data_IF_887519468973
#
_entry.id   IF_887519468973
#
_cell.length_a   1.000
_cell.length_b   1.000
_cell.length_c   1.000
_cell.angle_alpha   90.00
_cell.angle_beta   90.00
_cell.angle_gamma   90.00
#
_symmetry.space_group_name_H-M   'P 1'
#
loop_
_entity.id
_entity.type
_entity.pdbx_description
1 polymer ?
#
# COMPACT_ATOMS: atom_id res chain seq x y z
N UNK A 1 -1.81 -7.93 2.59
CA UNK A 1 -3.53 -8.57 2.86
C UNK A 1 -2.80 -9.93 3.09
N UNK A 2 -1.73 -10.96 2.50
CA UNK A 2 -1.19 -12.25 2.82
C UNK A 2 -1.10 -12.27 4.26
N UNK A 3 -0.98 -11.91 5.26
CA UNK A 3 -0.80 -11.58 6.87
C UNK A 3 -2.26 -12.32 7.49
N UNK A 4 -3.24 -11.33 6.98
CA UNK A 4 -4.98 -11.49 7.31
C UNK A 4 -5.32 -12.68 6.52
N UNK A 5 -4.60 -13.49 5.75
CA UNK A 5 -5.12 -14.07 4.98
C UNK A 5 -4.68 -15.55 5.73
N UNK A 6 -3.46 -15.39 6.58
CA UNK A 6 -2.73 -16.66 6.89
C UNK A 6 -3.75 -17.14 8.44
N UNK A 7 -3.62 -15.34 9.38
CA UNK A 7 -4.36 -15.25 10.16
C UNK A 7 -6.17 -16.04 9.95
N UNK A 8 -7.11 -15.11 8.89
CA UNK A 8 -8.24 -15.89 8.73
C UNK A 8 -8.06 -16.94 8.29
N UNK A 9 -7.71 -18.08 7.49
CA UNK A 9 -6.98 -19.42 7.26
C UNK A 9 -6.77 -20.31 8.64
N UNK A 10 -6.05 -19.95 9.63
CA UNK A 10 -5.77 -20.21 10.89
C UNK A 10 -6.87 -20.17 11.72
N UNK A 11 -7.34 -18.95 11.87
CA UNK A 11 -8.45 -18.82 12.77
C UNK A 11 -9.86 -19.46 12.32
N UNK A 12 -9.87 -20.56 11.25
CA UNK A 12 -11.40 -20.69 10.33
C UNK A 12 -12.21 -20.03 10.09
N UNK A 13 -11.73 -18.34 10.20
CA UNK A 13 -12.89 -17.41 10.17
C UNK A 13 -12.33 -16.58 8.32
N UNK A 14 -12.84 -17.22 7.30
CA UNK A 14 -12.28 -16.67 5.83
C UNK A 14 -13.28 -15.47 5.63
N UNK A 15 -13.70 -15.16 6.69
CA UNK A 15 -14.74 -13.83 6.38
C UNK A 15 -13.29 -12.61 6.66
N UNK A 16 -13.92 -11.30 5.91
CA UNK A 16 -13.36 -10.23 6.47
C UNK A 16 -13.43 -9.54 7.55
N UNK A 17 -12.50 -9.90 8.27
CA UNK A 17 -11.95 -8.95 9.69
C UNK A 17 -11.38 -7.34 9.18
N UNK A 18 -12.05 -6.84 9.63
CA UNK A 18 -11.64 -5.59 10.00
C UNK A 18 -11.28 -5.17 11.25
N UNK A 19 -10.25 -5.67 11.61
CA UNK A 19 -9.59 -5.67 12.42
C UNK A 19 -7.85 -4.98 13.20
N UNK A 20 -8.25 -3.95 12.80
CA UNK A 20 -7.33 -2.56 14.01
C UNK A 20 -5.76 -3.09 13.80
N UNK A 21 -4.99 -2.91 12.46
CA UNK A 21 -3.24 -2.66 13.32
C UNK A 21 -3.12 -1.26 13.62
N UNK A 22 -2.24 -0.99 13.79
CA UNK A 22 -1.83 0.60 14.27
C UNK A 22 -2.37 1.17 12.84
N UNK A 23 -2.33 2.52 13.48
CA UNK A 23 -2.54 3.89 12.47
C UNK A 23 -1.36 3.56 11.65
N UNK A 24 -1.17 2.86 10.03
CA UNK A 24 -0.26 3.20 8.75
C UNK A 24 -0.62 4.23 7.91
N UNK A 25 0.00 4.21 7.35
CA UNK A 25 -0.50 5.56 5.92
C UNK A 25 0.70 6.19 5.90
N UNK A 26 0.54 7.05 4.63
CA UNK A 26 1.60 8.11 4.05
C UNK A 26 0.38 9.35 3.18
N UNK A 27 1.56 10.06 3.36
CA UNK A 27 1.25 11.45 2.54
C UNK A 27 2.63 11.43 1.36
N UNK A 28 2.34 11.75 0.28
CA UNK A 28 3.31 11.75 -0.84
C UNK A 28 2.86 13.20 -1.90
N UNK A 29 3.42 13.81 -2.16
CA UNK A 29 3.08 15.54 -3.13
C UNK A 29 4.65 15.53 -3.91
N UNK A 30 4.16 15.72 -5.35
CA UNK A 30 5.44 16.16 -5.45
C UNK A 30 4.57 17.23 -7.14
N UNK A 31 5.04 18.66 -6.58
CA UNK A 31 4.99 19.82 -7.36
C UNK A 31 5.83 20.19 -8.45
N UNK A 32 5.68 20.60 -9.68
CA UNK A 32 6.55 21.30 -10.73
C UNK A 32 6.53 22.36 -10.65
N UNK A 33 7.22 23.41 -11.53
CA UNK A 33 7.34 24.95 -11.75
C UNK A 33 6.36 25.26 -12.12
N UNK A 34 5.27 24.51 -12.69
CA UNK A 34 3.68 24.90 -13.16
C UNK A 34 3.25 24.94 -11.57
N UNK A 35 3.54 24.96 -10.59
CA UNK A 35 2.43 24.93 -9.58
C UNK A 35 3.22 25.35 -8.24
N UNK A 36 4.81 25.67 -8.20
CA UNK A 36 5.80 26.32 -7.63
C UNK A 36 5.37 27.94 -8.17
N UNK A 37 5.85 29.16 -6.66
CA UNK A 37 6.50 30.18 -7.60
C UNK A 37 7.19 30.81 -7.50
N UNK A 38 8.53 29.99 -7.37
CA UNK A 38 9.89 29.90 -7.05
C UNK A 38 10.61 29.03 -8.37
N UNK A 39 9.95 28.54 -9.47
CA UNK A 39 10.00 27.71 -10.14
C UNK A 39 10.57 26.59 -10.03
N UNK A 40 10.96 26.09 -8.64
CA UNK A 40 11.64 24.99 -8.22
C UNK A 40 10.53 23.63 -8.50
N UNK A 41 10.64 22.22 -8.04
CA UNK A 41 10.00 21.34 -8.20
C UNK A 41 10.07 20.79 -6.29
N UNK A 42 9.02 20.80 -5.70
CA UNK A 42 9.06 20.34 -4.74
C UNK A 42 8.57 18.77 -3.80
N UNK A 43 8.80 18.28 -3.48
CA UNK A 43 8.84 16.70 -2.71
C UNK A 43 8.45 16.73 -1.07
N UNK A 44 7.13 16.03 -0.49
CA UNK A 44 6.71 16.02 0.22
C UNK A 44 6.43 14.63 0.80
N UNK A 45 7.87 14.21 1.66
CA UNK A 45 8.00 12.57 2.04
C UNK A 45 7.53 12.48 3.44
N UNK A 46 6.17 12.03 3.79
CA UNK A 46 5.40 12.07 4.64
C UNK A 46 4.81 10.52 5.33
N UNK A 47 5.57 9.92 5.70
CA UNK A 47 5.37 8.28 5.87
C UNK A 47 4.69 8.12 7.39
N UNK A 48 3.70 7.32 7.34
CA UNK A 48 3.24 7.23 8.56
C UNK A 48 3.34 5.94 9.58
N UNK A 49 4.25 5.32 9.80
CA UNK A 49 5.12 4.28 10.41
C UNK A 49 4.89 4.03 11.90
N UNK A 50 4.61 3.23 12.75
CA UNK A 50 5.18 3.10 14.31
C UNK A 50 6.60 3.76 14.53
N UNK A 51 6.57 4.24 15.58
CA UNK A 51 8.15 4.95 15.72
C UNK A 51 8.80 4.00 16.59
N UNK A 52 8.07 2.54 16.82
CA UNK A 52 9.35 1.54 17.56
C UNK A 52 9.48 0.46 16.86
N UNK A 53 10.20 -0.82 16.67
CA UNK A 53 10.36 -1.95 16.15
C UNK A 53 10.57 -2.10 14.66
N UNK A 54 10.16 -2.99 13.64
CA UNK A 54 11.14 -3.14 12.48
C UNK A 54 10.63 -2.32 11.56
N UNK A 55 9.46 -1.44 11.62
CA UNK A 55 8.95 -0.25 10.86
C UNK A 55 9.74 0.98 11.45
N UNK A 56 10.40 1.27 12.40
CA UNK A 56 10.87 2.39 12.97
C UNK A 56 11.92 3.04 11.70
N UNK A 57 11.52 4.19 11.28
CA UNK A 57 12.43 5.41 10.79
C UNK A 57 13.75 4.92 10.70
N UNK A 58 14.83 5.13 10.19
CA UNK A 58 16.29 5.53 10.81
C UNK A 58 16.87 6.31 9.29
N UNK A 59 17.62 7.60 9.41
CA UNK A 59 17.70 8.78 8.17
C UNK A 59 19.33 8.05 8.06
N UNK A 60 19.60 8.31 6.78
CA UNK A 60 20.75 7.44 6.46
C UNK A 60 21.35 8.53 5.15
N UNK A 61 22.56 9.08 5.50
CA UNK A 61 23.11 9.83 4.11
C UNK A 61 24.25 8.93 4.13
N UNK A 62 24.66 8.70 2.84
CA UNK A 62 25.67 8.10 1.82
C UNK A 62 26.28 8.98 0.77
N UNK A 63 27.37 8.74 1.24
CA UNK A 63 28.73 9.64 -0.18
C UNK A 63 29.73 8.52 -0.06
N UNK A 64 29.72 7.99 -1.57
CA UNK A 64 31.33 7.19 -1.75
C UNK A 64 32.02 8.01 -2.76
N UNK A 65 33.21 7.87 -2.49
CA UNK A 65 34.66 7.71 -3.48
C UNK A 65 34.13 7.18 -4.60
N UNK A 66 33.21 6.10 -5.00
CA UNK A 66 32.59 5.89 -6.46
C UNK A 66 31.71 6.08 -6.88
N UNK A 67 30.92 6.91 -6.54
CA UNK A 67 30.18 8.48 -6.62
C UNK A 67 28.55 7.74 -6.72
N UNK A 68 28.92 7.10 -5.16
CA UNK A 68 27.13 6.84 -4.25
C UNK A 68 26.54 7.87 -3.80
N UNK A 69 25.69 8.78 -3.93
CA UNK A 69 24.98 9.70 -2.80
C UNK A 69 23.93 9.76 -3.08
N UNK A 70 23.27 9.68 -1.48
CA UNK A 70 21.76 10.04 -1.39
C UNK A 70 22.02 9.93 -0.10
N UNK A 71 20.83 10.81 0.22
CA UNK A 71 19.90 10.99 1.65
C UNK A 71 18.60 10.58 1.75
N UNK A 72 17.99 9.77 2.48
CA UNK A 72 16.94 8.98 2.81
C UNK A 72 16.45 8.77 3.98
N UNK A 73 15.50 7.84 4.51
CA UNK A 73 15.18 6.76 5.20
C UNK A 73 15.20 5.24 4.53
N UNK A 74 15.90 4.16 6.17
CA UNK A 74 15.27 3.27 6.15
C UNK A 74 15.05 2.36 7.17
N UNK A 75 14.52 1.31 7.08
CA UNK A 75 13.92 0.65 8.19
C UNK A 75 15.19 -0.22 9.02
N UNK A 76 15.39 -0.42 10.15
CA UNK A 76 15.80 -1.73 10.33
C UNK A 76 16.15 -2.71 9.20
N UNK A 77 17.27 -3.00 8.76
CA UNK A 77 17.81 -4.32 7.79
C UNK A 77 17.49 -3.96 6.71
N UNK A 78 17.05 -2.65 6.54
CA UNK A 78 16.74 -2.22 4.97
C UNK A 78 18.41 -1.62 4.34
N UNK A 79 18.95 -1.99 3.26
CA UNK A 79 20.19 -1.73 2.43
C UNK A 79 20.50 -0.60 2.03
N UNK A 80 19.27 -0.31 1.50
CA UNK A 80 18.98 1.12 0.21
C UNK A 80 17.61 2.21 1.26
N UNK A 81 17.99 2.96 1.13
CA UNK A 81 16.57 4.15 1.32
C UNK A 81 15.32 3.79 0.82
N UNK A 82 14.31 3.79 1.33
CA UNK A 82 12.94 3.52 0.82
C UNK A 82 12.63 5.09 0.57
N UNK A 83 12.87 6.18 0.94
CA UNK A 83 12.12 7.14 0.32
C UNK A 83 13.52 7.79 0.49
N UNK A 84 14.12 8.97 -0.56
CA UNK A 84 15.20 9.54 -0.28
C UNK A 84 15.19 10.52 -1.55
N UNK A 85 16.68 11.15 -1.29
CA UNK A 85 16.33 12.02 -2.68
C UNK A 85 18.53 11.89 -2.97
N UNK A 86 18.65 11.96 -4.14
CA UNK A 86 20.58 11.78 -4.54
C UNK A 86 20.52 13.92 -4.98
N UNK A 87 21.05 14.03 -5.24
CA UNK A 87 21.76 15.43 -5.70
C UNK A 87 20.64 16.13 -7.20
N UNK A 88 19.96 14.99 -7.72
CA UNK A 88 19.43 15.30 -9.15
C UNK A 88 17.72 14.55 -8.75
N UNK A 89 17.39 14.30 -7.94
CA UNK A 89 15.98 13.59 -8.18
C UNK A 89 15.68 13.29 -6.10
N UNK A 90 14.61 13.05 -6.32
CA UNK A 90 13.80 12.61 -5.20
C UNK A 90 12.83 11.62 -5.04
N UNK A 91 12.53 10.42 -4.31
CA UNK A 91 10.85 9.30 -4.21
C UNK A 91 10.39 9.42 -3.20
N UNK A 92 9.47 9.33 -3.09
CA UNK A 92 8.29 8.67 -1.76
C UNK A 92 7.45 7.81 -2.47
N UNK A 93 7.23 6.97 -0.84
CA UNK A 93 6.85 5.93 -0.94
C UNK A 93 5.41 5.81 -0.69
N UNK A 94 3.75 5.11 -0.88
CA UNK A 94 2.75 5.22 0.02
C UNK A 94 1.84 3.67 -0.25
N UNK A 95 2.04 3.50 0.88
CA UNK A 95 0.83 2.50 1.12
C UNK A 95 -0.15 2.33 -0.31
N UNK A 96 -0.26 1.21 -1.08
CA UNK A 96 -1.39 1.04 -1.52
C UNK A 96 -2.27 -0.19 -1.17
N UNK A 97 -3.25 -0.68 -1.62
CA UNK A 97 -3.81 -1.93 -1.62
C UNK A 97 -4.98 -2.40 -2.95
N UNK A 98 -3.88 -2.67 -3.86
CA UNK A 98 -4.73 -3.74 -4.75
C UNK A 98 -4.66 -4.43 -4.10
N UNK A 99 -5.47 -5.97 -5.00
CA UNK A 99 -4.94 -7.27 -5.05
C UNK A 99 -3.90 -8.09 -5.52
N UNK A 100 -3.12 -8.19 -4.53
CA UNK A 100 -1.89 -8.47 -3.88
C UNK A 100 -1.67 -10.22 -3.78
N UNK A 101 -2.39 -11.25 -3.20
CA UNK A 101 -2.50 -12.47 -2.92
C UNK A 101 -3.67 -12.77 -3.30
N UNK A 102 -3.51 -14.46 -3.32
CA UNK A 102 -5.27 -15.39 -3.85
C UNK A 102 -4.84 -16.21 -2.87
N UNK A 103 -6.24 -16.60 -2.36
CA UNK A 103 -6.42 -17.80 -1.47
C UNK A 103 -7.25 -18.86 -2.32
N UNK A 104 -6.72 -19.95 -2.36
CA UNK A 104 -7.63 -21.44 -3.12
C UNK A 104 -7.61 -22.30 -1.77
N UNK A 105 -8.91 -22.97 -2.25
CA UNK A 105 -9.45 -23.93 -1.74
C UNK A 105 -9.17 -25.03 -2.38
N UNK A 106 -8.38 -25.93 -1.99
CA UNK A 106 -8.40 -27.87 -2.86
C UNK A 106 -9.31 -28.55 -2.45
N UNK A 107 -9.61 -29.05 -3.48
CA UNK A 107 -10.51 -30.48 -3.68
C UNK A 107 -9.19 -31.62 -3.09
N UNK A 108 -9.39 -31.87 -1.84
CA UNK A 108 -8.73 -33.15 -1.37
C UNK A 108 -9.55 -34.28 -1.82
N UNK A 109 -8.82 -35.39 -2.21
CA UNK A 109 -8.93 -37.26 -2.09
C UNK A 109 -9.30 -37.48 -0.86
N UNK A 110 -11.04 -38.14 -1.49
CA UNK A 110 -11.67 -38.72 -0.21
C UNK A 110 -11.46 -39.55 0.64
N UNK A 111 -10.44 -40.70 0.15
CA UNK A 111 -9.98 -41.46 0.92
C UNK A 111 -8.24 -41.71 1.06
N UNK A 112 -7.46 -40.92 -0.15
CA UNK A 112 -5.95 -41.19 0.14
C UNK A 112 -5.25 -40.03 0.33
N UNK A 113 -4.53 -40.04 1.41
CA UNK A 113 -4.36 -38.86 2.66
C UNK A 113 -3.00 -38.13 1.47
N UNK A 114 -3.41 -36.85 1.83
CA UNK A 114 -2.33 -35.64 1.16
C UNK A 114 -2.35 -35.75 -0.47
N UNK A 115 -3.28 -36.02 -0.65
CA UNK A 115 -3.74 -35.98 -2.20
C UNK A 115 -4.49 -34.93 -2.73
N UNK A 116 -4.44 -34.07 -3.76
CA UNK A 116 -5.52 -32.92 -4.03
C UNK A 116 -5.87 -32.97 -5.75
N UNK A 117 -7.04 -32.68 -5.77
CA UNK A 117 -7.71 -32.29 -7.69
C UNK A 117 -6.56 -31.27 -7.86
N UNK A 118 -6.38 -31.97 -9.42
CA UNK A 118 -6.00 -30.67 -10.25
C UNK A 118 -6.29 -30.85 -11.71
N UNK A 119 -7.05 -30.31 -12.58
CA UNK A 119 -7.20 -30.42 -13.65
C UNK A 119 -7.65 -31.67 -13.94
N UNK A 120 -8.95 -32.57 -12.92
CA UNK A 120 -8.34 -33.98 -13.47
C UNK A 120 -7.71 -35.27 -12.51
N UNK A 121 -6.95 -34.56 -12.62
CA UNK A 121 -5.83 -35.66 -11.72
C UNK A 121 -5.71 -34.97 -10.43
N UNK A 122 -5.39 -36.25 -9.90
CA UNK A 122 -4.89 -36.47 -8.48
C UNK A 122 -3.43 -36.32 -7.97
N UNK A 123 -3.14 -35.03 -7.26
CA UNK A 123 -1.45 -34.73 -7.55
C UNK A 123 -1.26 -34.80 -5.66
N UNK A 124 0.13 -35.31 -5.24
CA UNK A 124 0.40 -35.18 -3.65
C UNK A 124 0.96 -34.09 -3.83
N UNK A 125 0.52 -33.16 -2.38
CA UNK A 125 0.88 -32.32 -1.50
C UNK A 125 2.85 -33.11 -1.09
N UNK A 126 3.23 -32.15 -1.00
CA UNK A 126 5.06 -31.64 -0.67
C UNK A 126 4.67 -31.93 0.58
N UNK A 127 5.40 -32.76 1.47
CA UNK A 127 5.20 -32.47 2.87
C UNK A 127 6.81 -31.81 3.12
N UNK A 128 6.65 -30.75 4.39
CA UNK A 128 7.97 -30.29 4.92
C UNK A 128 7.84 -29.98 6.00
N UNK A 129 8.39 -30.78 6.89
CA UNK A 129 8.51 -30.79 8.56
C UNK A 129 9.84 -29.29 8.99
N UNK A 130 9.01 -28.83 9.67
CA UNK A 130 9.96 -27.88 10.59
C UNK A 130 10.05 -28.25 11.88
N UNK A 131 11.30 -28.04 12.26
CA UNK A 131 11.99 -28.19 14.05
C UNK A 131 12.11 -26.54 14.30
N UNK A 132 11.02 -26.38 14.98
CA UNK A 132 11.61 -25.68 15.89
C UNK A 132 11.83 -25.36 17.31
N UNK A 133 12.26 -24.12 17.89
CA UNK A 133 13.21 -24.72 19.27
C UNK A 133 12.28 -23.76 20.43
N UNK A 134 11.25 -24.41 21.58
CA UNK A 134 10.67 -23.76 22.16
C UNK A 134 11.41 -23.82 23.39
N UNK A 135 11.49 -22.37 23.50
CA UNK A 135 11.88 -21.83 24.92
C UNK A 135 10.97 -21.93 25.67
N UNK A 136 11.24 -22.77 27.02
CA UNK A 136 10.30 -23.49 27.79
C UNK A 136 10.84 -22.86 29.65
N UNK A 137 12.30 -22.50 29.59
CA UNK A 137 13.15 -21.60 30.68
C UNK A 137 14.22 -21.52 30.35
N UNK A 138 15.01 -20.36 31.04
CA UNK A 138 16.46 -19.88 30.28
C UNK A 138 17.39 -21.13 29.58
N UNK A 139 17.61 -22.06 30.32
CA UNK A 139 18.26 -23.70 29.80
C UNK A 139 17.53 -24.65 29.22
N UNK A 140 15.86 -24.43 29.06
CA UNK A 140 15.12 -25.57 28.81
C UNK A 140 14.74 -25.59 27.42
N UNK A 141 15.06 -25.48 26.21
CA UNK A 141 14.34 -25.93 24.51
C UNK A 141 13.91 -27.38 24.53
N UNK A 142 12.16 -27.12 24.01
CA UNK A 142 11.65 -28.29 23.55
C UNK A 142 11.75 -27.91 22.24
N UNK A 143 12.31 -29.66 21.50
CA UNK A 143 11.83 -29.44 20.18
C UNK A 143 10.69 -29.68 19.60
N UNK A 144 9.81 -28.48 18.91
CA UNK A 144 8.45 -28.86 18.57
C UNK A 144 8.46 -28.99 16.64
N UNK A 145 8.03 -29.94 16.21
CA UNK A 145 7.52 -30.15 15.06
C UNK A 145 6.51 -29.66 14.79
N UNK A 146 6.13 -29.48 13.26
CA UNK A 146 4.98 -28.85 12.25
C UNK A 146 5.12 -29.53 11.02
N UNK A 147 4.47 -29.80 10.23
CA UNK A 147 3.74 -30.16 8.81
C UNK A 147 3.56 -29.04 8.50
N UNK A 148 3.94 -28.71 7.20
CA UNK A 148 3.59 -27.58 6.21
C UNK A 148 3.48 -28.77 5.05
N UNK A 149 2.24 -28.14 4.09
CA UNK A 149 2.15 -28.65 2.75
C UNK A 149 2.91 -27.90 1.87
N UNK A 150 3.25 -28.09 0.48
CA UNK A 150 2.86 -26.79 -0.53
C UNK A 150 1.79 -27.68 -1.48
N UNK A 151 1.33 -27.48 -2.03
CA UNK A 151 0.68 -27.68 -3.57
C UNK A 151 1.01 -26.77 -4.86
N UNK A 152 0.40 -26.82 -5.92
CA UNK A 152 1.06 -25.98 -6.88
C UNK A 152 0.45 -24.58 -6.81
N UNK A 153 -0.38 -24.52 -6.12
CA UNK A 153 -0.78 -23.00 -6.08
C UNK A 153 0.67 -22.65 -5.02
N UNK A 154 1.02 -23.04 -3.72
CA UNK A 154 2.12 -22.56 -3.04
C UNK A 154 2.01 -23.12 -1.34
N UNK A 155 2.22 -22.24 -0.98
CA UNK A 155 2.23 -22.83 1.03
C UNK A 155 0.71 -23.09 1.25
N UNK A 156 0.50 -24.48 1.61
CA UNK A 156 -0.97 -25.24 2.09
C UNK A 156 -0.76 -25.20 3.59
N UNK A 157 -2.02 -24.40 3.65
CA UNK A 157 -2.42 -24.45 5.35
C UNK A 157 -3.54 -25.33 5.77
N UNK A 158 -3.70 -26.31 6.77
CA UNK A 158 -4.90 -27.33 7.00
C UNK A 158 -5.58 -26.13 8.56
N UNK A 159 -7.33 -26.17 8.36
CA UNK A 159 -8.26 -26.22 9.15
C UNK A 159 -9.30 -26.39 8.83
N UNK A 160 -9.75 -26.59 10.24
CA UNK A 160 -11.14 -27.24 10.32
C UNK A 160 -12.11 -27.44 8.91
N UNK A 161 -11.91 -26.30 8.04
CA UNK A 161 -13.01 -26.33 6.41
C UNK A 161 -12.54 -27.17 5.36
N UNK A 162 -10.89 -27.39 5.53
CA UNK A 162 -10.04 -27.70 4.72
C UNK A 162 -8.49 -27.61 4.73
N UNK A 163 -7.86 -27.47 3.23
CA UNK A 163 -6.69 -27.13 2.91
C UNK A 163 -6.83 -25.87 1.61
N UNK A 164 -6.21 -25.07 2.17
CA UNK A 164 -6.19 -23.54 1.52
C UNK A 164 -4.97 -23.22 1.26
N UNK A 165 -4.69 -23.08 -0.19
CA UNK A 165 -3.33 -22.43 -0.33
C UNK A 165 -3.14 -21.16 -0.62
N UNK A 166 -2.07 -20.31 -0.46
CA UNK A 166 -1.69 -18.81 -0.70
C UNK A 166 -0.37 -18.96 -1.58
N UNK A 167 -1.07 -17.84 -2.57
CA UNK A 167 -0.14 -17.36 -3.57
C UNK A 167 -0.04 -16.03 -3.73
N UNK A 168 1.44 -15.26 -3.66
CA UNK A 168 1.43 -14.03 -3.33
C UNK A 168 2.91 -13.46 -4.76
N UNK A 169 2.64 -12.53 -5.13
CA UNK A 169 3.91 -12.14 -5.93
C UNK A 169 5.38 -11.56 -5.34
N UNK A 170 4.90 -11.12 -3.79
CA UNK A 170 6.12 -11.28 -3.00
C UNK A 170 6.71 -12.31 -2.72
N UNK A 171 6.38 -13.76 -2.83
CA UNK A 171 6.79 -14.83 -2.27
C UNK A 171 8.08 -15.08 -3.38
N UNK A 172 7.80 -14.55 -4.85
CA UNK A 172 8.07 -15.23 -6.15
C UNK A 172 9.56 -14.07 -6.64
N UNK A 173 9.92 -13.30 -5.77
CA UNK A 173 10.70 -12.07 -6.00
C UNK A 173 11.68 -11.70 -4.79
N UNK A 174 12.91 -11.62 -4.69
CA UNK A 174 13.95 -10.95 -3.87
C UNK A 174 14.75 -9.55 -4.54
N UNK A 175 14.06 -9.26 -5.90
CA UNK A 175 14.57 -7.72 -6.19
C UNK A 175 14.26 -6.71 -6.39
N UNK A 176 13.58 -6.82 -5.08
CA UNK A 176 12.69 -4.88 -3.86
C UNK A 176 14.50 -4.14 -3.77
N UNK A 177 15.47 -5.23 -3.17
CA UNK A 177 16.46 -3.99 -2.98
C UNK A 177 17.21 -3.53 -3.69
N UNK A 178 17.80 -4.92 -5.04
CA UNK A 178 18.37 -4.18 -6.45
C UNK A 178 17.57 -3.22 -7.00
N UNK A 179 16.03 -3.05 -7.55
CA UNK A 179 15.09 -2.15 -7.67
C UNK A 179 15.78 -0.58 -6.81
N UNK A 180 15.60 -0.95 -5.50
CA UNK A 180 15.66 0.59 -4.90
C UNK A 180 17.19 0.94 -4.80
N UNK A 181 18.52 -0.16 -4.74
CA UNK A 181 19.50 0.50 -5.39
C UNK A 181 19.47 1.21 -6.53
N UNK A 182 19.03 0.49 -7.78
CA UNK A 182 19.18 1.56 -9.04
C UNK A 182 18.11 2.68 -9.27
N UNK A 183 17.38 2.55 -8.41
CA UNK A 183 16.44 4.16 -7.63
C UNK A 183 17.54 5.17 -7.20
N UNK A 184 18.53 4.88 -6.22
CA UNK A 184 19.08 5.80 -5.86
C UNK A 184 20.19 5.86 -6.96
N UNK A 185 21.13 4.96 -7.75
CA UNK A 185 22.07 5.47 -8.63
C UNK A 185 21.23 6.52 -9.91
N UNK A 186 20.07 6.48 -10.32
CA UNK A 186 19.41 7.16 -10.92
C UNK A 186 19.89 8.83 -11.02
N UNK A 187 20.33 9.39 -12.24
CA UNK A 187 20.47 10.77 -12.72
C UNK A 187 19.54 11.45 -13.06
N UNK A 188 18.30 10.88 -13.93
CA UNK A 188 17.24 11.01 -14.70
C UNK A 188 16.10 10.59 -14.36
N UNK A 189 14.92 11.52 -14.97
CA UNK A 189 13.68 10.20 -15.43
C UNK A 189 13.83 9.03 -16.05
N UNK A 190 14.36 9.16 -17.05
CA UNK A 190 14.53 7.74 -17.60
C UNK A 190 15.53 6.58 -17.21
N UNK A 191 16.04 6.90 -16.32
CA UNK A 191 17.59 6.27 -15.68
C UNK A 191 16.27 5.76 -14.60
N UNK A 192 15.30 6.39 -13.95
CA UNK A 192 14.27 6.33 -12.65
C UNK A 192 13.24 4.91 -13.44
N UNK A 193 13.00 5.63 -14.13
CA UNK A 193 12.06 4.10 -14.34
C UNK A 193 12.88 3.03 -15.42
N UNK A 194 13.67 3.38 -16.04
CA UNK A 194 14.83 2.14 -16.25
C UNK A 194 14.95 1.31 -14.64
N UNK A 195 14.98 1.78 -13.43
CA UNK A 195 15.03 1.13 -12.28
C UNK A 195 13.73 0.39 -11.97
N UNK A 196 12.41 1.23 -12.29
CA UNK A 196 10.96 0.98 -12.25
C UNK A 196 10.70 -0.23 -12.57
N UNK A 197 11.72 -0.41 -13.92
CA UNK A 197 11.35 -1.28 -14.85
C UNK A 197 12.05 -2.88 -14.55
N UNK A 198 12.80 -3.01 -13.43
CA UNK A 198 13.23 -4.06 -12.52
C UNK A 198 11.86 -5.00 -11.54
N UNK A 199 10.62 -4.26 -11.65
CA UNK A 199 9.04 -4.81 -10.70
C UNK A 199 9.90 -5.40 -10.07
N UNK A 200 11.03 -4.93 -9.14
CA UNK A 200 11.33 -5.88 -7.96
C UNK A 200 10.63 -5.31 -6.69
N UNK A 201 9.84 -4.70 -6.44
CA UNK A 201 8.62 -4.06 -5.26
C UNK A 201 7.64 -4.66 -5.75
N UNK A 202 7.08 -5.71 -4.66
CA UNK A 202 6.01 -6.36 -4.79
C UNK A 202 4.57 -5.12 -5.11
N UNK A 203 4.79 -4.45 -4.58
CA UNK A 203 3.22 -3.60 -3.84
C UNK A 203 3.55 -1.97 -3.07
N UNK A 204 3.28 -1.14 -3.26
CA UNK A 204 3.82 0.27 -3.02
C UNK A 204 3.75 1.51 -3.97
N UNK A 205 2.99 2.59 -3.53
CA UNK A 205 2.85 3.82 -4.52
C UNK A 205 4.43 4.07 -4.87
N UNK A 206 4.80 5.14 -5.84
CA UNK A 206 6.08 6.00 -5.94
C UNK A 206 5.47 7.07 -6.25
N UNK A 207 5.87 8.31 -5.77
CA UNK A 207 5.99 9.63 -6.08
C UNK A 207 7.11 10.16 -6.06
N UNK A 208 7.45 10.79 -6.95
CA UNK A 208 8.92 11.34 -7.74
C UNK A 208 8.62 12.59 -8.12
N UNK A 209 9.90 13.27 -7.97
CA UNK A 209 9.89 14.94 -8.05
C UNK A 209 11.74 14.70 -8.94
N UNK A 210 12.53 15.60 -9.62
CA UNK A 210 13.79 15.97 -10.26
C UNK A 210 14.32 17.20 -10.68
N UNK A 211 15.03 17.74 -10.43
CA UNK A 211 15.61 19.29 -10.71
C UNK A 211 15.42 19.52 -12.00
N UNK A 212 15.09 18.63 -12.88
CA UNK A 212 14.72 18.93 -14.53
C UNK A 212 12.99 18.98 -14.65
N UNK A 213 12.31 19.46 -13.45
CA UNK A 213 11.14 19.82 -13.74
C UNK A 213 10.17 18.53 -13.99
N UNK A 214 10.62 17.36 -13.66
CA UNK A 214 10.09 16.36 -13.83
C UNK A 214 9.06 15.95 -12.37
N UNK A 215 8.20 15.45 -12.74
CA UNK A 215 7.25 14.75 -11.45
C UNK A 215 6.09 13.37 -12.14
N UNK A 216 5.75 12.41 -11.17
CA UNK A 216 5.37 11.23 -11.41
C UNK A 216 4.93 10.55 -10.39
N UNK A 217 3.73 9.75 -10.61
CA UNK A 217 3.34 8.96 -9.54
C UNK A 217 3.07 7.81 -10.59
N UNK A 218 2.98 6.53 -9.76
CA UNK A 218 2.94 5.30 -10.16
C UNK A 218 2.68 4.43 -8.92
N UNK A 219 1.13 4.24 -9.39
CA UNK A 219 0.37 2.96 -8.50
C UNK A 219 1.35 1.45 -8.57
N UNK A 220 2.33 1.74 -8.20
CA UNK A 220 3.45 -0.38 -8.35
C UNK A 220 2.82 -1.25 -7.69
N UNK A 221 2.92 -2.17 -8.74
CA UNK A 221 2.77 -3.51 -7.91
C UNK A 221 2.70 -4.54 -9.01
N UNK A 222 3.21 -5.49 -8.27
CA UNK A 222 3.39 -6.94 -9.73
C UNK A 222 1.72 -7.70 -9.59
N UNK A 223 1.49 -7.72 -10.90
CA UNK A 223 -0.34 -7.96 -11.01
C UNK A 223 -0.08 -9.26 -11.96
N UNK A 224 -0.62 -10.12 -11.56
CA UNK A 224 -0.55 -11.50 -12.48
C UNK A 224 -1.42 -11.23 -13.57
N UNK A 225 -1.61 -11.89 -14.75
CA UNK A 225 -2.18 -12.32 -15.64
C UNK A 225 -3.56 -12.91 -15.05
N UNK A 226 -4.89 -12.13 -14.70
CA UNK A 226 -5.89 -13.26 -14.37
C UNK A 226 -7.44 -13.24 -14.97
N UNK A 227 -7.74 -14.52 -15.12
CA UNK A 227 -9.25 -15.20 -15.77
C UNK A 227 -10.10 -13.64 -15.41
N UNK A 228 -10.44 -12.89 -16.08
CA UNK A 228 -11.95 -11.97 -15.28
C UNK A 228 -12.82 -12.96 -14.97
N UNK A 229 -13.41 -14.18 -15.68
CA UNK A 229 -14.57 -15.16 -15.18
C UNK A 229 -14.31 -15.52 -13.55
N UNK A 230 -12.90 -14.87 -12.72
CA UNK A 230 -13.23 -15.38 -11.36
C UNK A 230 -13.34 -14.19 -10.58
N UNK A 231 -13.92 -14.00 -9.29
CA UNK A 231 -13.63 -13.20 -8.05
C UNK A 231 -12.31 -13.45 -7.28
N UNK A 232 -11.13 -12.91 -8.02
CA UNK A 232 -9.60 -13.07 -7.64
C UNK A 232 -9.80 -12.72 -5.84
N UNK A 233 -10.39 -11.83 -5.33
CA UNK A 233 -10.73 -11.62 -4.07
C UNK A 233 -11.10 -12.65 -3.02
N UNK A 234 -12.13 -13.55 -3.75
CA UNK A 234 -12.60 -14.47 -2.89
C UNK A 234 -11.92 -15.34 -2.79
N UNK A 235 -12.44 -16.57 -1.78
CA UNK A 235 -11.57 -17.72 -1.72
C UNK A 235 -12.33 -18.83 -3.20
N UNK A 236 -10.66 -19.13 -3.92
CA UNK A 236 -10.80 -19.72 -5.44
C UNK A 236 -10.47 -20.96 -5.74
N UNK A 237 -11.29 -21.49 -6.30
CA UNK A 237 -10.67 -22.74 -6.75
C UNK A 237 -9.20 -23.57 -6.63
N UNK A 238 -9.14 -24.59 -5.98
CA UNK A 238 -7.99 -24.91 -5.95
C UNK A 238 -7.94 -25.88 -6.40
N UNK A 239 -8.03 -26.14 -7.72
CA UNK A 239 -8.06 -27.62 -8.61
C UNK A 239 -8.04 -27.50 -9.72
N UNK A 240 -8.00 -26.72 -10.08
CA UNK A 240 -8.13 -26.21 -11.66
C UNK A 240 -6.47 -25.03 -12.23
N UNK A 241 -6.22 -25.12 -13.28
CA UNK A 241 -5.16 -24.26 -14.23
C UNK A 241 -5.56 -22.66 -14.11
N UNK A 242 -7.47 -22.90 -14.46
CA UNK A 242 -7.89 -21.56 -15.03
C UNK A 242 -7.19 -20.34 -13.82
N UNK A 243 -7.19 -20.71 -12.78
CA UNK A 243 -7.14 -19.77 -11.51
C UNK A 243 -5.70 -19.91 -11.20
N UNK A 244 -4.86 -20.97 -11.51
CA UNK A 244 -3.65 -20.92 -11.44
C UNK A 244 -2.22 -19.98 -12.19
N UNK A 245 -2.08 -18.59 -12.07
CA UNK A 245 -1.44 -17.80 -12.67
C UNK A 245 0.26 -18.25 -12.91
N UNK A 246 0.23 -17.89 -13.62
CA UNK A 246 1.94 -18.40 -14.29
C UNK A 246 2.87 -16.88 -13.34
N UNK A 247 4.04 -17.10 -13.33
CA UNK A 247 4.95 -15.98 -12.28
C UNK A 247 5.06 -14.55 -13.30
N UNK A 248 4.41 -14.75 -14.08
CA UNK A 248 4.13 -13.77 -15.37
C UNK A 248 3.98 -12.61 -14.54
N UNK A 249 4.23 -11.19 -14.83
CA UNK A 249 3.35 -10.21 -14.08
C UNK A 249 3.18 -9.08 -15.05
N UNK A 250 2.19 -8.33 -15.31
CA UNK A 250 1.32 -6.92 -16.02
C UNK A 250 2.87 -6.20 -16.21
N UNK A 251 3.27 -6.06 -17.68
CA UNK A 251 3.97 -4.45 -17.72
C UNK A 251 4.19 -3.85 -17.12
N UNK A 252 5.31 -2.98 -16.48
CA UNK A 252 5.38 -1.32 -16.03
C UNK A 252 4.16 -0.12 -16.50
N UNK A 253 4.33 -0.05 -17.64
CA UNK A 253 3.73 0.78 -18.42
C UNK A 253 2.22 0.25 -18.99
N UNK A 254 1.50 -0.85 -17.82
CA UNK A 254 -0.36 -1.23 -17.79
C UNK A 254 -0.68 -0.61 -16.15
N UNK A 255 0.24 -0.02 -15.59
CA UNK A 255 0.07 0.11 -14.42
C UNK A 255 -0.47 1.72 -14.29
N UNK A 256 -1.11 1.79 -13.37
CA UNK A 256 -1.74 3.15 -13.30
C UNK A 256 -0.97 4.40 -13.03
N UNK A 257 -0.78 5.01 -13.09
CA UNK A 257 0.54 6.14 -13.99
C UNK A 257 0.21 7.27 -14.16
N UNK A 258 0.90 8.45 -13.54
CA UNK A 258 0.88 10.07 -14.13
C UNK A 258 2.23 10.29 -14.17
N UNK A 259 2.32 11.48 -15.19
CA UNK A 259 3.74 11.53 -15.75
C UNK A 259 3.63 13.27 -15.99
N UNK A 260 4.02 14.38 -15.51
CA UNK A 260 3.64 15.99 -15.78
C UNK A 260 2.63 16.32 -15.99
N UNK A 261 1.96 16.17 -15.37
CA UNK A 261 0.07 16.47 -15.59
C UNK A 261 -0.02 18.24 -16.25
N UNK A 262 -0.65 18.18 -16.83
CA UNK A 262 -1.11 19.75 -16.93
C UNK A 262 -1.12 21.09 -15.83
N UNK A 263 -1.64 20.24 -14.42
CA UNK A 263 -2.08 20.64 -13.51
C UNK A 263 -1.10 20.71 -12.40
N UNK A 264 0.32 20.45 -12.68
CA UNK A 264 1.50 20.36 -11.79
C UNK A 264 2.04 19.97 -10.79
N UNK A 265 0.91 19.07 -10.32
CA UNK A 265 0.85 18.67 -8.90
C UNK A 265 0.73 16.52 -9.64
N UNK A 266 1.35 16.06 -8.66
CA UNK A 266 1.02 14.40 -8.35
C UNK A 266 0.74 14.34 -6.73
N UNK A 267 0.42 13.40 -6.18
CA UNK A 267 0.30 12.97 -4.74
C UNK A 267 -0.79 11.53 -4.70
N UNK A 268 -0.40 11.03 -3.81
CA UNK A 268 -0.65 9.93 -2.88
C UNK A 268 -1.00 9.91 -1.62
N UNK A 269 -2.45 9.86 -1.02
CA UNK A 269 -2.37 9.80 0.39
C UNK A 269 -3.00 8.25 1.03
N UNK A 270 -2.98 7.68 0.31
CA UNK A 270 -3.23 6.04 0.34
C UNK A 270 -4.31 5.61 -0.09
N UNK A 271 -5.04 6.85 -1.10
CA UNK A 271 -6.37 7.19 -1.55
C UNK A 271 -5.85 5.98 -3.15
N UNK A 272 -7.41 5.91 -3.83
CA UNK A 272 -7.56 5.47 -5.43
C UNK A 272 -6.55 6.30 -6.09
N UNK A 273 -5.37 5.45 -6.97
CA UNK A 273 -4.64 5.91 -7.78
C UNK A 273 -5.54 6.48 -8.88
N UNK A 274 -6.40 6.58 -9.28
CA UNK A 274 -7.41 6.79 -9.91
C UNK A 274 -7.66 8.72 -9.67
N UNK A 275 -7.01 9.42 -8.59
CA UNK A 275 -6.93 10.42 -7.52
C UNK A 275 -5.52 10.67 -7.60
N UNK A 276 -4.80 11.17 -9.02
CA UNK A 276 -3.48 11.23 -8.18
C UNK A 276 -3.19 12.84 -9.02
N UNK A 277 -3.76 13.24 -9.62
CA UNK A 277 -3.71 14.75 -9.91
C UNK A 277 -5.03 15.38 -9.99
N UNK A 278 -4.88 16.53 -10.51
CA UNK A 278 -6.26 17.15 -10.60
C UNK A 278 -7.32 16.32 -11.99
N UNK A 279 -8.30 16.82 -11.58
CA UNK A 279 -9.32 15.60 -12.10
C UNK A 279 -9.53 15.85 -13.61
N UNK A 280 -9.22 16.59 -14.52
CA UNK A 280 -8.89 16.02 -15.76
C UNK A 280 -7.63 15.63 -16.23
N UNK A 281 -6.73 15.50 -15.54
CA UNK A 281 -5.32 14.82 -15.30
C UNK A 281 -5.56 13.30 -15.39
N UNK A 282 -6.39 12.99 -14.36
CA UNK A 282 -6.14 11.43 -13.47
C UNK A 282 -6.75 10.37 -14.33
N UNK A 283 -5.68 9.17 -14.43
CA UNK A 283 -6.24 8.16 -15.34
C UNK A 283 -7.71 7.87 -14.95
N UNK A 284 -8.35 7.36 -15.94
CA UNK A 284 -9.37 6.63 -16.06
C UNK A 284 -9.03 4.96 -15.66
N UNK A 285 -10.18 4.86 -15.09
CA UNK A 285 -9.94 3.53 -14.45
C UNK A 285 -10.68 2.17 -15.46
N UNK A 286 -11.75 2.81 -16.41
CA UNK A 286 -11.80 2.14 -17.81
C UNK A 286 -10.75 1.67 -18.53
N UNK A 287 -9.94 2.50 -18.44
CA UNK A 287 -8.28 2.36 -19.33
C UNK A 287 -7.71 0.44 -18.53
N UNK A 288 -8.16 0.40 -17.16
CA UNK A 288 -6.86 -0.75 -16.69
C UNK A 288 -7.41 -1.87 -15.99
N UNK A 289 -7.04 -2.61 -16.32
CA UNK A 289 -7.35 -4.48 -16.34
C UNK A 289 -8.21 -4.37 -14.60
N UNK A 290 -9.23 -5.08 -14.23
CA UNK A 290 -10.07 -5.01 -13.53
C UNK A 290 -9.71 -5.83 -12.66
N UNK A 291 -9.08 -6.55 -12.73
CA UNK A 291 -8.59 -7.89 -11.83
C UNK A 291 -6.92 -7.35 -11.04
N UNK A 292 -6.43 -6.31 -11.57
CA UNK A 292 -5.56 -5.93 -10.77
C UNK A 292 -6.36 -5.71 -9.05
N UNK A 293 -7.26 -5.57 -9.21
CA UNK A 293 -8.04 -4.87 -8.00
C UNK A 293 -7.59 -3.64 -7.43
N UNK A 294 -7.38 -2.35 -7.92
CA UNK A 294 -7.21 -1.25 -7.25
C UNK A 294 -8.43 -0.66 -6.42
N UNK A 295 -8.34 -0.20 -5.69
CA UNK A 295 -9.02 0.61 -4.29
C UNK A 295 -9.85 1.90 -5.38
N UNK A 296 -11.14 1.96 -5.03
CA UNK A 296 -11.53 2.98 -5.81
C UNK A 296 -12.13 4.41 -4.82
N UNK A 297 -12.02 4.09 -3.20
CA UNK A 297 -12.10 5.14 -2.66
C UNK A 297 -10.98 6.46 -2.36
N UNK A 298 -11.71 7.39 -2.01
CA UNK A 298 -10.88 8.33 -1.46
C UNK A 298 -10.46 8.53 0.13
N UNK A 299 -9.03 8.86 0.71
CA UNK A 299 -9.09 9.47 2.11
C UNK A 299 -9.51 10.39 2.42
N UNK A 300 -9.82 10.44 4.04
CA UNK A 300 -10.28 12.28 3.93
C UNK A 300 -9.28 13.20 3.84
N UNK A 301 -7.78 12.61 4.21
CA UNK A 301 -6.57 13.17 3.66
C UNK A 301 -6.69 13.65 2.08
N UNK A 302 -6.92 12.78 1.17
CA UNK A 302 -6.61 13.08 0.21
C UNK A 302 -7.66 14.06 -0.30
N UNK A 303 -8.94 13.66 0.06
CA UNK A 303 -10.04 15.23 -0.23
C UNK A 303 -9.47 16.38 0.41
N UNK A 304 -8.92 16.56 1.74
CA UNK A 304 -8.65 17.39 2.60
C UNK A 304 -7.76 18.36 1.61
N UNK A 305 -6.79 17.65 1.09
CA UNK A 305 -5.67 18.06 -0.14
C UNK A 305 -6.25 18.64 -1.53
N UNK A 306 -7.22 18.06 -1.98
CA UNK A 306 -7.92 18.20 -3.20
C UNK A 306 -8.28 20.04 -2.46
N UNK A 307 -8.95 20.27 -1.58
CA UNK A 307 -9.60 21.55 -1.16
C UNK A 307 -8.68 22.42 -1.09
N UNK A 308 -7.40 22.18 -0.57
CA UNK A 308 -5.95 23.11 -0.13
C UNK A 308 -5.31 22.98 -1.27
N UNK A 309 -5.11 22.50 -2.30
CA UNK A 309 -4.17 22.78 -3.23
C UNK A 309 -5.26 23.47 -4.72
N UNK A 310 -6.61 23.07 -4.07
CA UNK A 310 -7.23 23.86 -5.28
C UNK A 310 -7.53 25.42 -5.40
N UNK A 311 -6.88 25.91 -3.94
CA UNK A 311 -6.83 27.77 -3.66
C UNK A 311 -5.39 28.51 -4.07
N UNK A 312 -4.89 27.58 -5.20
CA UNK A 312 -3.37 28.16 -5.63
C UNK A 312 -3.52 27.72 -6.87
N UNK A 313 -3.64 29.01 -7.88
CA UNK A 313 -2.95 29.06 -8.96
C UNK A 313 -1.24 28.40 -9.28
N UNK A 314 -0.37 29.23 -8.21
CA UNK A 314 1.13 28.79 -7.50
C UNK A 314 0.92 29.09 -6.28
N UNK A 315 2.25 28.14 -5.66
CA UNK A 315 2.29 28.21 -4.34
C UNK A 315 3.81 28.87 -3.87
N UNK A 316 4.07 29.17 -2.96
CA UNK A 316 5.16 29.25 -2.55
C UNK A 316 5.67 27.72 -1.44
N UNK A 317 7.35 28.28 -1.37
CA UNK A 317 7.45 26.89 -0.04
C UNK A 317 6.70 27.55 1.02
N UNK A 318 6.56 28.17 1.56
CA UNK A 318 5.46 28.75 2.95
C UNK A 318 4.12 27.99 2.82
N UNK A 319 3.29 28.04 1.92
CA UNK A 319 2.47 27.71 1.55
C UNK A 319 2.26 25.93 1.24
N UNK A 320 3.50 25.37 0.41
CA UNK A 320 3.97 24.00 0.51
C UNK A 320 3.81 23.30 2.10
N UNK A 321 4.83 24.05 3.09
CA UNK A 321 4.73 23.69 4.28
C UNK A 321 3.26 23.80 5.48
N UNK A 322 2.73 24.74 4.62
CA UNK A 322 1.41 25.11 5.09
C UNK A 322 0.48 23.69 4.86
N UNK A 323 0.29 23.15 3.87
CA UNK A 323 -0.26 21.90 2.99
C UNK A 323 0.34 21.34 3.85
N UNK A 324 1.20 20.93 3.93
CA UNK A 324 2.04 19.35 4.65
C UNK A 324 1.64 19.42 6.56
N UNK A 325 1.63 20.34 6.74
CA UNK A 325 1.09 20.72 8.28
C UNK A 325 -0.16 20.88 8.74
N UNK A 326 -1.32 20.67 7.68
CA UNK A 326 -2.74 20.78 7.89
C UNK A 326 -3.01 19.64 8.64
N UNK A 327 -3.79 20.45 9.91
CA UNK A 327 -4.30 19.52 10.73
C UNK A 327 -6.09 19.31 10.89
N UNK A 328 -6.54 19.71 9.57
CA UNK A 328 -7.73 20.01 9.64
C UNK A 328 -8.37 18.69 9.17
N UNK A 329 -9.90 18.26 9.12
CA UNK A 329 -10.60 17.40 8.59
C UNK A 329 -10.99 17.88 7.01
N UNK A 330 -11.30 17.34 5.78
CA UNK A 330 -12.13 17.70 5.04
C UNK A 330 -13.73 18.63 5.33
N UNK A 331 -14.25 19.32 4.62
CA UNK A 331 -15.20 20.11 4.67
C UNK A 331 -16.59 18.90 4.50
N UNK A 332 -16.43 17.75 4.00
CA UNK A 332 -17.08 16.44 4.17
C UNK A 332 -16.55 15.64 5.18
N UNK A 333 -16.85 15.95 6.37
CA UNK A 333 -16.55 14.10 6.96
C UNK A 333 -16.80 12.66 6.57
N UNK A 334 -15.89 12.11 6.84
CA UNK A 334 -16.01 10.58 5.89
C UNK A 334 -15.04 9.92 6.58
N UNK A 335 -15.46 8.60 7.34
CA UNK A 335 -14.40 7.52 7.89
C UNK A 335 -14.40 6.67 6.44
N UNK A 336 -14.08 5.49 6.42
CA UNK A 336 -13.40 4.46 5.29
C UNK A 336 -14.57 3.89 5.22
N UNK A 337 -15.58 3.83 6.56
CA UNK A 337 -16.49 2.80 6.39
C UNK A 337 -18.28 4.05 6.26
N UNK A 338 -17.77 5.50 6.82
CA UNK A 338 -19.00 5.82 6.72
C UNK A 338 -19.07 7.32 5.34
N UNK A 339 -19.89 7.06 4.51
CA UNK A 339 -19.40 8.27 3.29
C UNK A 339 -20.04 9.66 4.17
N UNK A 340 -20.96 9.91 4.76
CA UNK A 340 -21.44 11.11 5.80
C UNK A 340 -21.44 11.08 6.81
N UNK A 341 -20.72 12.19 7.84
CA UNK A 341 -20.89 12.22 9.29
C UNK A 341 -21.33 13.28 9.50
N UNK A 342 -21.80 14.22 8.76
CA UNK A 342 -21.95 15.54 8.90
C UNK A 342 -23.49 15.32 9.49
N UNK A 343 -24.21 14.10 9.29
CA UNK A 343 -25.52 14.02 10.41
C UNK A 343 -25.15 14.53 11.79
N UNK A 344 -23.75 13.52 12.16
CA UNK A 344 -23.98 13.79 13.64
C UNK A 344 -23.64 15.20 14.14
N UNK A 345 -23.27 16.33 13.09
CA UNK A 345 -22.65 17.81 13.47
C UNK A 345 -23.74 18.80 13.66
N UNK A 346 -25.19 17.80 13.36
CA UNK A 346 -26.53 18.69 12.71
C UNK A 346 -27.76 17.56 13.94
N UNK A 347 -27.09 17.40 14.48
CA UNK A 347 -27.87 16.47 15.78
C UNK A 347 -28.65 17.17 16.47
N UNK A 348 -29.90 17.53 16.95
CA UNK A 348 -30.82 18.21 18.00
C UNK A 348 -30.34 17.94 19.10
N UNK A 349 -29.60 18.91 20.49
CA UNK A 349 -29.56 18.46 21.96
C UNK A 349 -30.86 18.38 22.31
N UNK A 350 -31.94 19.00 21.72
CA UNK A 350 -33.27 18.81 22.65
C UNK A 350 -33.83 17.27 22.35
N UNK A 351 -33.86 16.85 21.17
CA UNK A 351 -34.03 15.28 21.21
C UNK A 351 -33.41 14.31 21.83
N UNK A 352 -31.93 14.77 22.02
CA UNK A 352 -30.90 13.54 22.93
C UNK A 352 -30.69 14.37 24.05
N UNK A 353 -31.57 14.34 25.12
CA UNK A 353 -30.97 15.43 26.51
C UNK A 353 -29.73 14.31 26.87
N UNK A 354 -29.79 13.39 27.15
CA UNK A 354 -29.07 12.62 27.83
C UNK A 354 -27.27 13.03 26.75
N UNK A 355 -27.02 12.66 25.87
CA UNK A 355 -26.01 13.27 25.53
C UNK A 355 -25.58 14.68 24.50
N UNK A 356 -26.95 15.92 25.14
CA UNK A 356 -26.66 16.85 24.51
C UNK A 356 -25.30 17.96 24.66
N UNK A 357 -24.72 17.22 25.85
CA UNK A 357 -23.40 18.71 25.92
C UNK A 357 -22.33 17.71 24.84
N UNK A 358 -22.15 16.68 24.89
CA UNK A 358 -21.40 16.12 23.60
C UNK A 358 -21.81 16.94 22.06
N UNK A 359 -22.74 16.64 21.85
CA UNK A 359 -23.46 17.28 20.55
C UNK A 359 -23.39 18.82 20.35
N UNK A 360 -23.05 19.26 21.77
CA UNK A 360 -22.86 21.15 21.69
C UNK A 360 -20.99 21.16 21.18
N UNK A 361 -20.81 19.88 22.43
CA UNK A 361 -18.91 20.72 21.59
C UNK A 361 -18.75 19.93 20.16
N UNK A 362 -19.30 18.95 19.71
CA UNK A 362 -19.03 18.15 18.53
C UNK A 362 -19.59 19.46 17.28
N UNK A 363 -20.70 20.47 17.23
CA UNK A 363 -21.25 21.26 16.88
C UNK A 363 -20.29 22.76 16.88
N UNK A 364 -19.37 22.81 18.23
CA UNK A 364 -18.83 23.63 18.11
C UNK A 364 -17.49 23.75 17.44
N UNK A 365 -16.68 22.65 17.33
CA UNK A 365 -15.46 22.07 16.23
C UNK A 365 -15.47 22.33 15.61
N UNK A 366 -14.21 23.06 14.69
CA UNK A 366 -13.86 24.21 13.71
C UNK A 366 -13.19 22.52 12.80
N UNK A 367 -13.48 21.86 13.23
CA UNK A 367 -12.77 20.42 12.31
C UNK A 367 -11.05 20.59 12.47
N UNK A 368 -10.20 21.45 12.97
CA UNK A 368 -8.36 21.14 13.19
C UNK A 368 -8.20 20.32 14.43
N UNK A 369 -7.68 19.43 14.08
CA UNK A 369 -6.87 18.81 15.79
C UNK A 369 -5.74 19.70 16.11
N UNK A 370 -5.40 20.45 15.60
CA UNK A 370 -4.89 21.95 16.68
C UNK A 370 -4.73 21.34 17.90
N UNK A 371 -2.79 21.26 18.72
CA UNK A 371 -3.05 21.49 20.20
C UNK A 371 -3.80 22.29 20.68
N UNK A 372 -4.18 23.68 20.41
CA UNK A 372 -4.93 24.54 21.24
C UNK A 372 -6.34 24.30 20.78
N UNK A 373 -7.06 23.37 20.25
CA UNK A 373 -8.35 23.00 19.73
C UNK A 373 -9.12 22.45 20.84
N UNK A 374 -10.20 22.87 21.40
CA UNK A 374 -10.59 22.55 23.21
C UNK A 374 -11.88 21.43 22.68
N UNK A 375 -12.24 21.68 21.16
CA UNK A 375 -12.90 20.62 20.69
C UNK A 375 -13.02 19.09 20.03
N UNK A 376 -11.53 19.41 19.51
CA UNK A 376 -11.30 18.12 19.40
C UNK A 376 -10.59 17.35 20.47
#
# INVERSE_FOLDING_TARGET
NVQFDIQRILGNSLVEDQGRGLPRGSNAIALSSRKTADGNTYLAVNSHQPLEGPFSWYEVHIESAEGWRFIGGVFPGGVTPFHGTTPNLGWAHTLNYPDLDDVYKLTMHPSEKNRYRFDGDWLALEERKLKLGVKLWWFLKFPYRRTFYWSKYGTTLKNDQGYYAIRFPANLNIRAAEQWYWMTKAQNFDEFRRALAIQGIPGINTVYADREDNIFFLSNGLFPDRDPAYEWQAVLPGDTSATLWPPDFMPLDSLVQVTNPASGYVFNFNNTPFNATAPEDNPDPANYNPTMGYITRNTARSLRFGELIAQYDKLSYDDFLRIKYDQTYPARLRTNNIANLEDLLHLDPARYPDIAAAIAVLQRWNRSTEVHNRQA
#
